data_IF_103586685412
#
_entry.id   IF_103586685412
#
_cell.length_a   1.000
_cell.length_b   1.000
_cell.length_c   1.000
_cell.angle_alpha   90.00
_cell.angle_beta   90.00
_cell.angle_gamma   90.00
#
_symmetry.space_group_name_H-M   'P 1'
#
loop_
_entity.id
_entity.type
_entity.pdbx_description
1 polymer ?
#
# COMPACT_ATOMS: atom_id res chain seq x y z
N UNK A 1 38.36 -4.92 12.26
CA UNK A 1 37.11 -5.60 11.26
C UNK A 1 35.50 -5.71 11.83
N UNK A 2 34.67 -5.36 11.05
CA UNK A 2 33.32 -5.60 11.24
C UNK A 2 32.61 -6.97 11.53
N UNK A 3 32.14 -7.50 12.96
CA UNK A 3 32.26 -8.80 13.23
C UNK A 3 30.55 -8.94 12.45
N UNK A 4 30.37 -9.60 11.41
CA UNK A 4 29.22 -10.02 10.35
C UNK A 4 28.19 -11.10 11.31
N UNK A 5 28.71 -11.97 12.57
CA UNK A 5 27.96 -12.85 12.81
C UNK A 5 26.66 -12.30 14.09
N UNK A 6 26.64 -11.05 14.53
CA UNK A 6 26.05 -10.24 15.15
C UNK A 6 24.42 -10.17 14.19
N UNK A 7 24.53 -9.99 12.66
CA UNK A 7 23.60 -9.59 12.19
C UNK A 7 22.66 -11.35 11.61
N UNK A 8 21.60 -11.30 12.01
CA UNK A 8 20.50 -12.29 11.42
C UNK A 8 19.77 -12.13 10.42
N UNK A 9 19.32 -13.20 9.18
CA UNK A 9 17.97 -12.81 8.12
C UNK A 9 17.43 -12.18 8.67
N UNK A 10 16.68 -10.92 8.41
CA UNK A 10 15.29 -10.76 8.63
C UNK A 10 14.31 -10.83 7.58
N UNK A 11 14.89 -11.88 6.70
CA UNK A 11 13.66 -12.07 5.24
C UNK A 11 12.92 -13.52 5.91
N UNK A 12 12.05 -13.95 5.04
CA UNK A 12 10.93 -15.03 5.14
C UNK A 12 11.14 -15.16 3.21
N UNK A 13 12.00 -16.54 2.88
CA UNK A 13 11.91 -16.94 1.52
C UNK A 13 10.79 -17.85 1.21
N UNK A 14 10.11 -17.98 0.03
CA UNK A 14 9.09 -19.02 -0.21
C UNK A 14 9.43 -20.47 -0.53
N UNK A 15 8.90 -21.12 -0.27
CA UNK A 15 9.32 -22.76 -0.74
C UNK A 15 10.22 -22.19 -2.34
N UNK A 16 10.36 -23.40 -2.78
CA UNK A 16 10.88 -23.38 -3.99
C UNK A 16 9.91 -23.85 -4.77
N UNK A 17 9.74 -23.63 -5.96
CA UNK A 17 8.87 -23.49 -7.55
C UNK A 17 8.15 -21.71 -7.58
N UNK A 18 8.57 -21.03 -6.62
CA UNK A 18 7.91 -19.29 -6.98
C UNK A 18 8.76 -18.66 -7.61
N UNK A 19 9.32 -18.96 -9.02
CA UNK A 19 10.51 -18.44 -9.49
C UNK A 19 10.07 -18.52 -11.07
N UNK A 20 9.03 -18.73 -11.61
CA UNK A 20 8.79 -18.95 -13.19
C UNK A 20 8.50 -17.89 -14.07
N UNK A 21 8.60 -16.56 -13.01
CA UNK A 21 8.56 -15.26 -13.56
C UNK A 21 10.06 -14.92 -14.13
N UNK A 22 11.33 -15.66 -13.88
CA UNK A 22 12.52 -16.01 -14.23
C UNK A 22 12.44 -16.08 -15.46
N UNK A 23 12.02 -17.08 -16.50
CA UNK A 23 11.37 -17.18 -18.09
C UNK A 23 10.68 -16.15 -18.44
N UNK A 24 10.27 -15.01 -17.99
CA UNK A 24 10.04 -14.02 -18.56
C UNK A 24 10.91 -12.92 -19.24
N UNK A 25 10.88 -12.28 -20.05
CA UNK A 25 12.14 -11.85 -20.91
C UNK A 25 11.47 -9.90 -20.84
N UNK A 26 10.32 -9.72 -20.88
CA UNK A 26 9.90 -8.61 -20.71
C UNK A 26 8.23 -8.91 -19.47
N UNK A 27 7.73 -7.48 -19.48
CA UNK A 27 6.50 -7.01 -18.99
C UNK A 27 5.30 -7.18 -20.27
N UNK A 28 4.98 -7.95 -20.43
CA UNK A 28 3.74 -7.63 -21.31
C UNK A 28 2.79 -7.14 -21.28
N UNK A 29 2.47 -6.53 -19.78
CA UNK A 29 0.99 -5.53 -19.73
C UNK A 29 1.70 -4.24 -18.79
N UNK A 30 1.43 -2.78 -19.35
CA UNK A 30 1.97 -2.26 -18.71
C UNK A 30 1.24 -1.87 -17.27
N UNK A 31 1.83 -1.62 -15.96
CA UNK A 31 1.32 -1.59 -14.42
C UNK A 31 0.45 -0.11 -14.62
N UNK A 32 -0.80 -0.40 -13.66
CA UNK A 32 -1.01 1.12 -12.92
C UNK A 32 -0.01 1.90 -12.30
N UNK A 33 -0.29 3.05 -12.33
CA UNK A 33 0.75 3.71 -11.49
C UNK A 33 0.12 4.74 -10.74
N UNK A 34 0.21 4.44 -9.11
CA UNK A 34 -0.04 5.20 -8.23
C UNK A 34 1.04 6.76 -7.75
N UNK A 35 0.50 7.77 -7.62
CA UNK A 35 2.45 8.41 -7.17
C UNK A 35 1.72 9.13 -5.73
N UNK A 36 2.78 8.36 -4.71
CA UNK A 36 2.67 8.32 -3.66
C UNK A 36 3.37 9.81 -2.53
N UNK A 37 3.92 10.42 -3.48
CA UNK A 37 5.01 11.88 -3.26
C UNK A 37 3.68 12.63 -2.60
N UNK A 38 2.63 13.13 -2.42
CA UNK A 38 1.90 13.95 -1.69
C UNK A 38 1.60 12.86 -0.06
N UNK A 39 1.65 11.69 0.10
CA UNK A 39 1.82 11.10 1.35
C UNK A 39 3.22 10.47 1.89
N UNK A 40 4.27 9.54 1.23
CA UNK A 40 4.78 8.93 1.55
C UNK A 40 6.28 9.37 1.48
N UNK A 41 6.40 10.14 -0.06
CA UNK A 41 7.40 10.95 0.06
C UNK A 41 6.71 12.05 0.38
N UNK A 42 6.35 12.70 0.83
CA UNK A 42 6.06 13.98 2.01
C UNK A 42 6.51 13.63 3.35
N UNK A 43 6.05 12.42 4.28
CA UNK A 43 6.36 12.34 5.48
C UNK A 43 7.60 12.12 5.60
N UNK A 44 8.56 11.81 4.61
CA UNK A 44 9.98 11.41 4.76
C UNK A 44 11.18 12.52 4.55
N UNK A 45 10.39 13.89 4.18
CA UNK A 45 10.93 15.09 4.08
C UNK A 45 11.18 16.03 5.94
N UNK A 46 12.06 16.57 5.81
CA UNK A 46 13.29 16.84 6.94
C UNK A 46 11.80 18.61 7.29
N UNK A 47 11.46 19.06 5.64
CA UNK A 47 10.17 19.97 6.35
C UNK A 47 9.16 19.30 5.47
N UNK A 48 8.23 18.85 6.25
CA UNK A 48 7.03 18.48 5.04
C UNK A 48 6.31 19.96 4.36
N UNK A 49 5.85 19.50 3.23
CA UNK A 49 4.98 20.46 2.19
C UNK A 49 4.10 21.32 3.06
N UNK A 50 3.72 22.57 2.68
CA UNK A 50 2.55 23.20 3.25
C UNK A 50 1.72 22.92 2.01
N UNK A 51 0.44 23.42 2.61
CA UNK A 51 -0.74 23.18 2.29
C UNK A 51 -0.91 23.48 0.39
N UNK A 52 -0.20 24.80 0.47
CA UNK A 52 0.14 25.61 -1.14
C UNK A 52 0.96 24.60 -2.04
N UNK A 53 1.93 23.71 -1.13
CA UNK A 53 2.78 23.32 -2.02
C UNK A 53 2.23 22.25 -2.56
N UNK A 54 1.20 21.51 -1.46
CA UNK A 54 0.58 19.77 -1.81
C UNK A 54 -0.33 20.20 -2.98
N UNK A 55 -1.31 21.49 -2.86
CA UNK A 55 -1.75 22.01 -4.00
C UNK A 55 -1.06 22.01 -5.38
N UNK A 56 -0.16 22.90 -5.45
CA UNK A 56 0.91 22.49 -6.44
C UNK A 56 1.29 21.92 -7.00
N UNK A 57 1.61 20.80 -6.23
CA UNK A 57 2.36 19.29 -6.58
C UNK A 57 0.79 18.22 -7.14
N UNK A 58 0.35 18.13 -6.41
CA UNK A 58 -1.26 17.76 -7.27
C UNK A 58 -1.63 17.77 -8.58
N UNK A 59 -1.63 19.31 -8.83
CA UNK A 59 -1.76 19.56 -10.44
C UNK A 59 -0.99 19.58 -11.00
N UNK A 60 0.66 19.05 -10.71
CA UNK A 60 1.26 18.77 -11.52
C UNK A 60 1.28 17.44 -11.81
N UNK A 61 1.29 16.19 -10.73
CA UNK A 61 1.10 14.85 -10.85
C UNK A 61 -0.45 15.01 -11.84
N UNK A 62 -1.42 15.25 -11.87
CA UNK A 62 -2.69 15.41 -12.52
C UNK A 62 -1.78 15.57 -13.91
N UNK A 63 -1.13 16.98 -14.23
CA UNK A 63 -0.53 17.33 -15.27
C UNK A 63 0.09 16.46 -16.18
N UNK A 64 0.94 15.72 -15.70
CA UNK A 64 1.69 14.00 -16.01
C UNK A 64 0.97 13.19 -16.45
N UNK A 65 -0.07 13.13 -15.94
CA UNK A 65 -1.15 12.11 -16.17
C UNK A 65 -1.32 10.84 -15.52
N UNK A 66 -0.97 11.12 -13.93
CA UNK A 66 -1.48 9.97 -12.92
C UNK A 66 -2.81 9.86 -12.97
N UNK A 67 -3.07 8.65 -12.77
CA UNK A 67 -4.75 8.23 -13.05
C UNK A 67 -4.88 8.23 -11.54
N UNK A 68 -4.07 7.42 -10.64
CA UNK A 68 -3.81 7.03 -9.15
C UNK A 68 -3.04 8.12 -8.59
N UNK A 69 -3.76 8.69 -7.35
CA UNK A 69 -2.68 9.90 -6.22
C UNK A 69 -2.65 9.50 -5.12
N UNK A 70 -2.21 9.19 -3.80
CA UNK A 70 -1.81 8.89 -2.62
C UNK A 70 -2.04 10.55 -2.07
N UNK A 71 -3.07 11.28 -1.52
CA UNK A 71 -3.32 12.51 -1.29
C UNK A 71 -2.47 12.93 0.13
N UNK A 72 -2.76 11.58 0.89
CA UNK A 72 -2.25 11.86 2.05
C UNK A 72 -2.94 11.14 3.63
N UNK A 73 -2.54 11.14 4.55
CA UNK A 73 -3.43 10.62 6.12
C UNK A 73 -4.00 11.42 6.40
N UNK A 74 -5.30 11.66 5.83
CA UNK A 74 -6.22 12.50 6.71
C UNK A 74 -6.20 12.52 8.15
N UNK A 75 -6.50 11.62 8.86
CA UNK A 75 -6.36 11.52 10.21
C UNK A 75 -5.24 12.06 11.27
N UNK A 76 -3.72 11.62 10.45
CA UNK A 76 -3.13 11.86 11.00
C UNK A 76 -2.46 13.78 11.61
N UNK A 77 -2.62 14.28 10.68
CA UNK A 77 -3.24 15.84 10.98
C UNK A 77 -4.06 16.67 10.54
N UNK A 78 -4.14 18.50 10.99
CA UNK A 78 -4.81 18.90 10.13
C UNK A 78 -4.80 19.74 8.91
N UNK A 79 -3.32 19.57 8.57
CA UNK A 79 -2.71 20.12 7.30
C UNK A 79 -3.17 18.80 6.12
N UNK A 80 -2.60 17.47 6.49
CA UNK A 80 -3.05 16.60 5.44
C UNK A 80 -5.08 16.91 5.41
N UNK A 81 -6.14 16.71 6.52
CA UNK A 81 -7.05 16.83 6.37
C UNK A 81 -7.69 18.11 5.68
N UNK A 82 -6.86 19.62 5.78
CA UNK A 82 -7.45 20.74 4.90
C UNK A 82 -7.24 20.40 3.91
N UNK A 83 -5.90 19.51 3.34
CA UNK A 83 -5.64 19.33 2.05
C UNK A 83 -6.53 18.55 1.41
N UNK A 84 -7.21 17.50 1.65
CA UNK A 84 -7.87 16.45 1.35
C UNK A 84 -9.26 17.48 1.30
N UNK A 85 -9.69 18.08 1.93
CA UNK A 85 -11.03 19.00 2.11
C UNK A 85 -11.11 19.82 0.72
N UNK A 86 -10.03 20.74 0.74
CA UNK A 86 -9.72 21.71 -0.27
C UNK A 86 -9.98 21.07 -1.64
N UNK A 87 -9.28 19.91 -1.56
CA UNK A 87 -8.90 19.35 -3.13
C UNK A 87 -10.65 18.51 -3.86
N UNK A 88 -11.23 18.48 -2.48
CA UNK A 88 -12.93 18.28 -2.81
C UNK A 88 -13.99 19.40 -3.39
N UNK A 89 -13.76 20.28 -1.93
CA UNK A 89 -14.42 21.51 -1.86
C UNK A 89 -14.40 22.47 -3.06
N UNK A 90 -13.21 22.52 -3.74
CA UNK A 90 -12.50 23.41 -4.48
C UNK A 90 -12.55 22.60 -6.32
N UNK A 91 -13.18 21.79 -6.07
CA UNK A 91 -13.42 20.82 -7.59
C UNK A 91 -12.38 20.67 -8.95
N UNK A 92 -11.34 20.22 -7.27
CA UNK A 92 -9.97 20.28 -7.76
C UNK A 92 -9.36 18.81 -8.24
N UNK A 93 -10.34 17.68 -8.23
CA UNK A 93 -9.64 16.35 -8.45
C UNK A 93 -10.74 16.32 -10.03
N UNK A 94 -9.76 15.95 -10.92
CA UNK A 94 -10.26 15.31 -12.09
C UNK A 94 -11.01 14.36 -12.23
N UNK A 95 -12.52 14.14 -12.90
CA UNK A 95 -13.62 12.74 -13.24
C UNK A 95 -12.62 11.28 -13.12
N UNK A 96 -11.40 11.73 -14.09
CA UNK A 96 -10.81 10.52 -14.14
C UNK A 96 -9.90 9.79 -12.88
N UNK A 97 -9.27 10.58 -12.41
CA UNK A 97 -8.45 10.41 -11.55
C UNK A 97 -9.07 9.84 -10.08
N UNK A 98 -8.25 9.37 -9.49
CA UNK A 98 -8.59 8.48 -8.18
C UNK A 98 -7.97 9.26 -7.15
N UNK A 99 -8.51 9.77 -5.84
CA UNK A 99 -7.78 10.27 -4.51
C UNK A 99 -7.29 8.52 -4.15
N UNK A 100 -6.31 8.36 -3.27
CA UNK A 100 -6.23 7.41 -2.02
C UNK A 100 -5.49 8.48 -0.72
N UNK A 101 -6.07 7.79 0.37
CA UNK A 101 -6.03 8.07 1.47
C UNK A 101 -5.74 7.08 2.64
N UNK A 102 -4.85 7.33 3.47
CA UNK A 102 -4.15 6.42 4.30
C UNK A 102 -4.70 6.16 5.38
N UNK A 103 -5.30 5.50 6.24
CA UNK A 103 -5.82 5.20 7.12
C UNK A 103 -5.14 3.50 8.21
N UNK A 104 -4.90 4.22 9.01
CA UNK A 104 -4.50 2.62 10.11
C UNK A 104 -6.09 1.95 10.63
N UNK A 105 -5.80 0.85 10.66
CA UNK A 105 -7.05 -0.10 11.25
C UNK A 105 -6.96 0.04 12.97
N UNK A 106 -7.79 1.69 13.06
CA UNK A 106 -7.66 1.92 14.54
C UNK A 106 -9.43 2.70 14.52
N UNK A 107 -10.31 2.31 14.89
CA UNK A 107 -11.89 2.69 15.04
C UNK A 107 -11.79 4.51 14.82
N UNK A 108 -11.28 5.23 15.88
CA UNK A 108 -11.11 6.46 15.36
C UNK A 108 -10.63 7.05 14.06
N UNK A 109 -9.39 6.71 13.70
CA UNK A 109 -8.69 6.86 12.12
C UNK A 109 -9.85 6.82 11.20
N UNK A 110 -10.12 5.56 11.12
CA UNK A 110 -10.50 5.15 9.90
C UNK A 110 -12.00 6.13 9.85
N UNK A 111 -12.49 6.33 10.92
CA UNK A 111 -14.18 7.19 10.73
C UNK A 111 -13.52 8.68 10.68
N UNK A 112 -12.82 9.56 11.12
CA UNK A 112 -11.97 10.49 10.48
C UNK A 112 -11.79 10.67 9.03
N UNK A 113 -11.09 8.83 8.64
CA UNK A 113 -11.30 9.26 7.27
C UNK A 113 -12.41 9.66 6.31
N UNK A 114 -12.72 8.35 6.91
CA UNK A 114 -14.19 8.35 6.33
C UNK A 114 -14.73 10.32 6.21
N UNK A 115 -15.07 11.00 7.35
CA UNK A 115 -15.06 12.44 7.03
C UNK A 115 -14.44 13.20 6.16
N UNK A 116 -13.46 12.69 6.29
CA UNK A 116 -12.58 13.20 4.80
C UNK A 116 -12.78 13.33 3.85
N UNK A 117 -12.86 12.23 3.64
CA UNK A 117 -13.41 11.84 1.74
C UNK A 117 -14.44 12.08 1.48
N UNK A 118 -15.18 12.63 2.53
CA UNK A 118 -17.04 12.89 2.35
C UNK A 118 -16.82 13.73 0.76
N UNK A 119 -17.68 13.54 -0.10
CA UNK A 119 -17.74 14.61 -1.68
C UNK A 119 -16.90 13.88 -2.26
N UNK A 120 -16.32 13.07 -2.49
CA UNK A 120 -14.53 12.78 -3.63
C UNK A 120 -15.59 12.20 -4.58
N UNK A 121 -15.25 12.75 -5.83
CA UNK A 121 -15.99 12.20 -6.67
C UNK A 121 -15.35 10.46 -6.74
N UNK A 122 -14.24 9.99 -6.23
CA UNK A 122 -13.82 8.47 -6.28
C UNK A 122 -12.62 8.81 -5.22
N UNK A 123 -12.44 7.77 -4.07
CA UNK A 123 -11.45 7.65 -3.53
C UNK A 123 -11.13 5.93 -3.12
N UNK A 124 -9.75 5.60 -2.86
CA UNK A 124 -9.24 4.23 -2.34
C UNK A 124 -8.94 4.84 -1.03
N UNK A 125 -10.01 3.79 -0.06
CA UNK A 125 -10.20 3.80 1.52
C UNK A 125 -7.90 2.64 1.56
N UNK A 126 -7.23 3.20 1.67
CA UNK A 126 -5.86 2.55 1.46
C UNK A 126 -6.02 2.07 3.14
N UNK A 127 -6.28 0.76 3.95
CA UNK A 127 -5.98 0.36 5.46
C UNK A 127 -4.92 -0.18 5.83
N UNK A 128 -4.37 0.07 6.60
CA UNK A 128 -3.07 -0.84 6.64
C UNK A 128 -2.89 -0.90 8.79
N UNK A 129 -2.51 -2.50 8.81
CA UNK A 129 -1.84 -2.45 9.99
C UNK A 129 -0.48 -3.19 10.08
N UNK A 130 0.51 -3.00 10.74
CA UNK A 130 1.79 -3.81 11.05
C UNK A 130 1.72 -4.98 11.40
N UNK A 131 2.41 -6.07 10.11
CA UNK A 131 2.73 -7.58 10.50
C UNK A 131 3.78 -8.23 10.78
N UNK A 132 4.78 -7.60 10.91
CA UNK A 132 6.42 -7.96 10.41
C UNK A 132 6.99 -8.80 12.15
N UNK A 133 7.46 -9.31 12.52
CA UNK A 133 8.14 -9.77 13.58
C UNK A 133 8.15 -9.18 14.36
N UNK A 134 9.25 -8.56 13.86
CA UNK A 134 9.42 -7.20 15.01
C UNK A 134 9.08 -5.91 15.82
N UNK A 135 7.87 -5.58 14.82
CA UNK A 135 6.66 -5.18 15.68
C UNK A 135 5.48 -6.30 16.07
N UNK A 136 5.52 -7.17 15.96
CA UNK A 136 4.83 -8.22 16.48
C UNK A 136 5.52 -8.72 18.16
N UNK A 137 6.62 -8.40 18.14
CA UNK A 137 7.23 -9.22 19.47
C UNK A 137 7.82 -7.62 19.88
N UNK A 138 8.03 -6.70 19.66
CA UNK A 138 9.16 -5.68 20.23
C UNK A 138 8.10 -4.58 20.69
N UNK A 139 7.19 -3.96 19.34
CA UNK A 139 6.62 -3.17 20.04
C UNK A 139 5.02 -3.40 20.55
N UNK A 140 4.08 -4.49 19.56
CA UNK A 140 2.67 -4.52 19.88
C UNK A 140 2.51 -5.92 21.06
N UNK A 141 4.01 -6.26 21.46
CA UNK A 141 3.55 -7.62 22.09
C UNK A 141 2.51 -8.09 22.20
N UNK A 142 2.37 -8.80 20.55
CA UNK A 142 0.79 -9.43 20.46
C UNK A 142 1.29 -10.87 19.53
N UNK A 143 0.33 -11.81 19.47
CA UNK A 143 0.36 -12.61 18.78
C UNK A 143 0.08 -12.69 17.36
N UNK A 144 0.24 -13.44 16.77
CA UNK A 144 -0.31 -13.51 15.35
C UNK A 144 -1.86 -13.20 15.39
N UNK A 145 -2.50 -14.06 16.36
CA UNK A 145 -3.98 -14.01 16.28
C UNK A 145 -4.62 -12.45 16.52
N UNK A 146 -3.58 -12.15 17.55
CA UNK A 146 -4.20 -10.68 17.74
C UNK A 146 -4.17 -9.76 17.12
N UNK A 147 -3.09 -9.68 16.01
CA UNK A 147 -2.64 -8.95 15.21
C UNK A 147 -3.98 -9.17 13.94
N UNK A 148 -3.73 -10.21 13.47
CA UNK A 148 -4.96 -10.53 12.38
C UNK A 148 -6.14 -9.87 12.91
N UNK A 149 -6.76 -10.32 14.19
CA UNK A 149 -7.83 -9.55 14.23
C UNK A 149 -7.65 -8.31 14.29
N UNK A 150 -6.75 -7.27 14.75
CA UNK A 150 -6.75 -6.17 14.14
C UNK A 150 -7.16 -5.27 12.66
N UNK A 151 -6.63 -6.63 11.86
CA UNK A 151 -7.35 -6.11 10.24
C UNK A 151 -8.42 -6.78 10.14
N UNK A 152 -8.62 -7.57 10.56
CA UNK A 152 -10.34 -8.00 10.89
C UNK A 152 -11.07 -7.11 11.28
N UNK A 153 -11.07 -6.61 12.28
CA UNK A 153 -11.94 -6.00 12.74
C UNK A 153 -11.92 -4.08 12.18
N UNK A 154 -10.64 -3.82 11.70
CA UNK A 154 -10.50 -2.51 10.59
C UNK A 154 -11.18 -3.06 9.51
N UNK A 155 -11.48 -4.40 8.68
CA UNK A 155 -11.69 -4.19 7.28
C UNK A 155 -13.30 -4.19 7.44
N UNK A 156 -13.95 -4.77 8.83
CA UNK A 156 -15.39 -4.77 8.89
C UNK A 156 -15.58 -3.20 9.31
N UNK A 157 -15.26 -2.24 10.29
CA UNK A 157 -15.48 -1.20 10.27
C UNK A 157 -15.26 -0.20 8.49
N UNK A 158 -14.51 -0.20 7.57
CA UNK A 158 -14.43 -0.13 6.60
C UNK A 158 -15.68 -0.64 5.36
N UNK A 159 -15.80 -1.43 5.86
CA UNK A 159 -16.85 -1.64 4.71
C UNK A 159 -18.31 -1.42 5.37
N UNK A 160 -18.85 -1.87 6.40
CA UNK A 160 -19.85 -0.88 7.48
C UNK A 160 -20.09 0.37 7.18
N UNK A 161 -18.89 1.24 7.62
CA UNK A 161 -18.92 2.59 6.71
C UNK A 161 -18.80 3.30 5.23
N UNK A 162 -18.55 2.48 4.79
CA UNK A 162 -18.73 2.31 2.90
C UNK A 162 -19.91 1.94 2.14
N UNK A 163 -21.04 1.19 3.54
CA UNK A 163 -22.05 1.33 3.06
C UNK A 163 -23.04 2.54 4.18
N UNK A 164 -22.23 3.19 4.89
CA UNK A 164 -23.42 4.28 5.79
C UNK A 164 -22.53 5.54 4.87
N UNK A 165 -21.68 5.21 4.14
CA UNK A 165 -21.21 6.58 3.49
C UNK A 165 -21.59 6.65 1.68
N UNK A 166 -22.31 7.64 1.31
CA UNK A 166 -22.56 8.17 0.20
C UNK A 166 -21.12 8.46 -0.40
N UNK A 167 -20.65 7.43 -1.28
CA UNK A 167 -19.38 7.73 -2.42
C UNK A 167 -19.17 6.57 -3.21
N UNK A 168 -18.42 6.50 -3.86
CA UNK A 168 -17.47 5.72 -4.68
C UNK A 168 -16.23 5.43 -4.16
N UNK A 169 -16.66 4.26 -3.43
CA UNK A 169 -15.23 3.73 -2.88
C UNK A 169 -14.31 2.75 -3.60
N UNK A 170 -13.01 2.23 -2.94
CA UNK A 170 -12.35 1.72 -3.77
C UNK A 170 -11.35 0.73 -2.33
N UNK A 171 -10.80 0.39 -2.22
CA UNK A 171 -10.67 -0.58 -1.02
C UNK A 171 -8.70 -1.32 -1.41
N UNK A 172 -8.01 -0.49 -0.19
CA UNK A 172 -6.68 -1.17 -0.87
C UNK A 172 -6.33 -1.56 0.68
N UNK A 173 -6.01 -3.00 1.02
CA UNK A 173 -5.26 -3.57 2.12
C UNK A 173 -3.80 -3.43 2.26
N UNK A 174 -3.08 -3.01 3.50
CA UNK A 174 -1.19 -3.45 3.79
C UNK A 174 -1.40 -4.08 4.40
N UNK A 175 -0.33 -5.07 4.36
CA UNK A 175 0.50 -6.04 5.71
C UNK A 175 1.28 -5.37 5.94
N UNK A 176 1.75 -4.40 6.41
CA UNK A 176 2.87 -3.09 6.67
C UNK A 176 3.91 -4.34 7.40
N UNK A 177 5.09 -3.70 6.43
CA UNK A 177 6.41 -4.40 6.62
C UNK A 177 6.39 -5.83 6.04
N UNK A 178 5.83 -6.03 5.06
CA UNK A 178 5.37 -7.60 4.18
C UNK A 178 6.71 -8.04 4.23
N UNK A 179 8.02 -7.07 4.07
CA UNK A 179 9.11 -8.08 3.46
C UNK A 179 10.07 -8.68 5.02
N UNK A 180 9.31 -8.09 6.31
CA UNK A 180 9.66 -8.57 7.42
C UNK A 180 8.78 -9.38 8.54
N UNK A 181 7.48 -10.17 7.40
CA UNK A 181 6.51 -10.90 8.07
C UNK A 181 6.81 -12.32 7.36
N UNK A 182 6.22 -13.39 7.63
CA UNK A 182 6.18 -14.81 7.32
C UNK A 182 5.43 -14.72 6.28
N UNK A 183 5.77 -15.31 4.77
CA UNK A 183 5.07 -14.94 3.58
C UNK A 183 3.62 -15.93 3.73
N UNK A 184 3.45 -16.80 3.96
CA UNK A 184 2.34 -17.84 4.63
C UNK A 184 1.31 -17.10 5.79
N UNK A 185 1.90 -16.32 6.41
CA UNK A 185 0.95 -15.11 7.44
C UNK A 185 0.68 -14.11 6.71
N UNK A 186 1.75 -13.19 6.35
CA UNK A 186 0.95 -12.18 5.11
C UNK A 186 0.18 -12.86 4.14
N UNK A 187 -0.33 -13.69 3.86
CA UNK A 187 -1.33 -14.45 2.68
C UNK A 187 -2.28 -14.82 3.60
N UNK A 188 -2.35 -15.48 5.09
CA UNK A 188 -3.37 -15.87 5.88
C UNK A 188 -3.90 -14.20 6.18
N UNK A 189 -3.01 -13.47 6.51
CA UNK A 189 -3.75 -12.19 6.99
C UNK A 189 -4.53 -11.53 5.98
N UNK A 190 -4.40 -11.48 4.51
CA UNK A 190 -4.96 -10.78 3.20
C UNK A 190 -6.20 -11.39 3.04
N UNK A 191 -6.01 -12.81 3.26
CA UNK A 191 -7.26 -14.13 2.76
C UNK A 191 -8.39 -13.64 3.89
N UNK A 192 -7.82 -13.63 5.35
CA UNK A 192 -8.58 -13.00 6.43
C UNK A 192 -9.73 -11.76 6.00
N UNK A 193 -8.90 -10.12 5.40
CA UNK A 193 -9.49 -9.51 5.31
C UNK A 193 -10.77 -9.65 3.72
N UNK A 194 -9.45 -9.82 2.54
CA UNK A 194 -10.39 -10.70 1.61
C UNK A 194 -11.87 -11.06 1.88
N UNK A 195 -12.07 -12.21 2.44
CA UNK A 195 -12.78 -12.72 3.11
C UNK A 195 -14.46 -11.69 3.81
N UNK A 196 -13.68 -10.48 4.16
CA UNK A 196 -14.44 -10.20 4.75
C UNK A 196 -15.12 -8.69 3.53
N UNK A 197 -14.12 -8.18 2.79
CA UNK A 197 -14.37 -7.22 1.41
C UNK A 197 -15.28 -7.49 0.54
N UNK A 198 -14.96 -9.19 0.54
CA UNK A 198 -16.16 -9.70 -0.65
C UNK A 198 -15.39 -8.96 -1.98
N UNK A 199 -14.20 -8.87 -2.52
CA UNK A 199 -14.34 -8.44 -3.75
C UNK A 199 -14.89 -8.94 -5.06
N UNK A 200 -15.13 -8.14 -5.90
CA UNK A 200 -15.79 -8.65 -7.75
C UNK A 200 -15.02 -8.18 -8.31
N UNK A 201 -14.85 -8.83 -9.39
CA UNK A 201 -14.16 -8.12 -10.72
C UNK A 201 -14.60 -6.79 -11.47
N UNK A 202 -16.19 -6.41 -11.18
CA UNK A 202 -16.68 -5.06 -10.88
C UNK A 202 -15.93 -4.49 -10.07
N UNK A 203 -15.59 -4.57 -8.73
CA UNK A 203 -14.98 -4.14 -7.54
C UNK A 203 -14.18 -4.64 -7.16
N UNK A 204 -12.70 -4.80 -7.97
CA UNK A 204 -11.60 -5.13 -7.48
C UNK A 204 -11.07 -4.43 -5.74
N UNK A 205 -10.27 -5.67 -5.18
CA UNK A 205 -9.44 -4.81 -4.57
C UNK A 205 -8.50 -4.68 -4.34
N UNK A 206 -7.76 -3.59 -3.70
CA UNK A 206 -6.00 -3.71 -3.64
C UNK A 206 -5.38 -4.73 -2.84
N UNK A 207 -4.35 -5.20 -2.99
CA UNK A 207 -3.74 -5.95 -1.85
C UNK A 207 -2.08 -5.45 -2.05
N UNK A 208 -1.42 -4.55 -1.04
CA UNK A 208 -0.16 -3.83 -1.82
C UNK A 208 0.76 -4.26 -0.95
N UNK A 209 1.63 -5.00 -1.14
CA UNK A 209 3.16 -5.66 -0.52
C UNK A 209 3.69 -5.07 -0.42
N UNK A 210 3.80 -3.88 0.73
CA UNK A 210 5.31 -2.80 0.82
C UNK A 210 6.66 -3.47 1.11
N UNK A 211 7.42 -3.31 0.56
CA UNK A 211 8.93 -3.32 1.04
C UNK A 211 9.01 -2.11 1.87
N UNK A 212 8.80 -2.28 3.27
CA UNK A 212 8.88 -1.12 4.28
C UNK A 212 10.45 -0.90 4.05
N UNK A 213 11.11 -2.47 4.34
CA UNK A 213 11.87 -2.16 4.14
C UNK A 213 13.28 -3.27 3.23
N UNK A 214 14.05 -2.62 2.48
CA UNK A 214 15.19 -3.50 1.83
C UNK A 214 15.71 -4.73 2.40
N UNK A 215 15.00 -5.80 3.13
CA UNK A 215 15.57 -6.80 3.63
C UNK A 215 15.95 -8.05 3.04
N UNK A 216 15.82 -7.92 1.77
CA UNK A 216 16.16 -9.38 0.70
C UNK A 216 16.81 -8.54 -0.36
N UNK A 217 17.07 -9.58 -0.94
CA UNK A 217 17.56 -8.95 -2.83
C UNK A 217 16.21 -9.04 -3.42
N UNK A 218 16.19 -8.37 -4.93
CA UNK A 218 14.56 -8.20 -5.30
C UNK A 218 14.45 -9.58 -5.93
N UNK A 219 14.83 -10.47 -6.46
CA UNK A 219 14.51 -11.72 -6.19
C UNK A 219 13.63 -12.58 -5.71
N UNK A 220 14.17 -11.51 -4.23
CA UNK A 220 13.46 -12.95 -3.17
C UNK A 220 11.90 -12.23 -2.77
N UNK A 221 12.21 -10.80 -3.01
CA UNK A 221 10.96 -10.07 -3.13
C UNK A 221 9.65 -10.51 -4.47
N UNK A 222 10.46 -11.03 -5.24
CA UNK A 222 9.57 -11.39 -6.66
C UNK A 222 8.92 -12.57 -6.67
N UNK A 223 9.78 -13.88 -5.68
CA UNK A 223 9.10 -14.94 -5.46
C UNK A 223 7.89 -14.88 -4.47
N UNK A 224 8.09 -13.58 -3.32
CA UNK A 224 7.27 -13.67 -2.85
C UNK A 224 6.18 -13.05 -3.72
N UNK A 225 6.07 -12.17 -4.08
CA UNK A 225 4.95 -12.06 -5.05
C UNK A 225 4.15 -12.83 -5.81
N UNK A 226 5.17 -13.61 -6.89
CA UNK A 226 4.62 -14.95 -6.99
C UNK A 226 3.95 -15.80 -6.41
N UNK A 227 4.53 -16.56 -5.07
CA UNK A 227 3.55 -16.88 -3.91
C UNK A 227 2.22 -16.43 -3.39
N UNK A 228 2.27 -14.93 -3.13
CA UNK A 228 1.04 -14.22 -3.50
C UNK A 228 0.04 -14.51 -4.51
N UNK A 229 0.50 -14.14 -5.40
CA UNK A 229 -0.33 -14.49 -6.62
C UNK A 229 -1.14 -15.50 -7.00
N UNK A 230 -0.18 -16.56 -6.28
CA UNK A 230 -0.82 -17.79 -6.48
C UNK A 230 -1.52 -18.32 -5.06
N UNK A 231 -1.44 -17.53 -3.84
CA UNK A 231 -2.16 -18.48 -2.72
C UNK A 231 -3.09 -17.19 -2.43
N UNK A 232 -3.49 -15.92 -3.25
CA UNK A 232 -4.88 -14.97 -2.49
C UNK A 232 -6.05 -15.14 -2.87
N UNK A 233 -6.99 -15.77 -2.22
CA UNK A 233 -8.50 -16.01 -2.33
C UNK A 233 -8.80 -14.70 -3.44
N UNK A 234 -10.03 -14.93 -3.80
CA UNK A 234 -10.55 -14.07 -5.03
C UNK A 234 -9.24 -13.29 -5.50
N UNK A 235 -8.45 -14.43 -6.56
CA UNK A 235 -7.44 -13.46 -7.14
C UNK A 235 -8.14 -13.12 -8.67
N UNK A 236 -9.00 -13.34 -9.27
CA UNK A 236 -9.47 -12.39 -10.47
C UNK A 236 -10.18 -11.18 -10.43
N UNK A 237 -10.56 -10.60 -8.99
CA UNK A 237 -11.15 -9.41 -8.43
C UNK A 237 -10.06 -8.92 -7.67
N UNK A 238 -8.82 -9.39 -7.36
CA UNK A 238 -7.31 -8.71 -6.54
C UNK A 238 -6.74 -8.10 -7.66
N UNK A 239 -6.08 -6.95 -7.39
CA UNK A 239 -5.19 -6.21 -8.08
C UNK A 239 -3.77 -6.59 -7.20
N UNK A 240 -2.97 -6.89 -6.97
CA UNK A 240 -1.46 -6.76 -6.61
C UNK A 240 -0.88 -5.61 -6.39
N UNK A 241 -1.01 -5.01 -5.91
CA UNK A 241 0.32 -3.52 -5.78
C UNK A 241 1.60 -3.71 -5.21
N UNK A 242 2.81 -3.21 -5.87
CA UNK A 242 4.21 -3.33 -5.13
C UNK A 242 4.24 -1.75 -4.59
N UNK A 243 4.73 -1.35 -3.01
CA UNK A 243 5.38 -0.51 -2.23
C UNK A 243 6.65 -0.44 -2.27
N UNK A 244 7.86 -0.34 -2.99
CA UNK A 244 9.33 -0.60 -2.36
C UNK A 244 9.77 0.51 -2.57
N UNK A 245 10.67 0.43 -1.18
CA UNK A 245 11.37 1.54 -0.90
C UNK A 245 12.60 1.50 -1.61
N UNK A 246 13.69 2.46 -0.84
CA UNK A 246 14.91 1.98 -2.33
C UNK A 246 15.84 2.32 -0.67
N UNK A 247 16.12 2.01 0.20
CA UNK A 247 17.03 2.15 1.35
C UNK A 247 18.72 1.41 0.74
N UNK A 248 18.70 0.84 -0.03
CA UNK A 248 19.67 -0.22 -0.54
C UNK A 248 20.14 0.22 -2.01
N UNK A 249 19.10 1.20 -2.77
CA UNK A 249 19.12 1.30 -4.14
C UNK A 249 18.50 0.51 -4.93
N UNK A 250 18.25 -1.02 -4.69
CA UNK A 250 17.70 -1.92 -5.67
C UNK A 250 16.39 -1.24 -5.94
N UNK A 251 15.42 -0.32 -5.15
CA UNK A 251 13.90 0.01 -5.16
C UNK A 251 13.21 -0.83 -6.31
N UNK A 252 13.77 -0.16 -7.83
CA UNK A 252 13.89 -0.14 -9.01
C UNK A 252 13.62 -1.62 -9.40
N UNK A 253 15.08 -2.11 -9.18
CA UNK A 253 14.92 -3.57 -9.48
C UNK A 253 13.81 -4.47 -8.98
N UNK A 254 13.43 -4.32 -7.47
CA UNK A 254 12.09 -4.39 -6.79
C UNK A 254 10.48 -4.43 -7.57
N UNK A 255 10.94 -3.18 -8.27
CA UNK A 255 9.04 -3.11 -8.55
C UNK A 255 9.54 -3.99 -9.95
N UNK A 256 10.32 -3.30 -10.82
CA UNK A 256 10.48 -4.32 -11.94
C UNK A 256 10.09 -6.02 -11.97
N UNK A 257 11.03 -6.78 -11.15
CA UNK A 257 10.79 -8.00 -10.67
C UNK A 257 9.79 -8.05 -10.21
N UNK A 258 8.83 -7.86 -9.07
CA UNK A 258 7.42 -7.60 -8.75
C UNK A 258 6.24 -7.72 -9.69
N UNK A 259 6.36 -6.38 -11.01
CA UNK A 259 5.95 -6.62 -12.13
C UNK A 259 5.68 -8.07 -12.79
N UNK A 260 7.13 -8.62 -13.08
CA UNK A 260 7.56 -9.54 -13.69
C UNK A 260 6.53 -11.17 -12.66
N UNK A 261 6.82 -10.79 -11.87
CA UNK A 261 6.14 -12.25 -10.83
C UNK A 261 4.42 -11.62 -11.04
N UNK A 262 4.23 -10.94 -11.09
CA UNK A 262 2.26 -10.68 -11.32
C UNK A 262 1.81 -9.66 -10.30
N UNK A 263 3.09 -8.50 -10.51
CA UNK A 263 2.01 -7.44 -9.57
C UNK A 263 1.68 -6.43 -10.69
N UNK A 264 0.26 -5.81 -10.51
CA UNK A 264 -0.45 -5.30 -12.00
C UNK A 264 -0.35 -3.79 -11.56
N UNK A 265 -0.23 -2.66 -10.47
CA UNK A 265 0.03 -2.08 -10.01
C UNK A 265 1.60 -1.59 -9.28
N UNK A 266 2.46 -0.49 -9.50
CA UNK A 266 3.22 0.14 -8.53
C UNK A 266 3.13 1.51 -7.75
N UNK A 267 2.93 1.42 -6.63
CA UNK A 267 3.21 3.26 -5.65
C UNK A 267 4.90 3.25 -5.98
N UNK A 268 4.97 4.45 -6.37
CA UNK A 268 6.24 5.30 -6.34
C UNK A 268 6.08 6.88 -6.34
N UNK A 269 6.94 7.08 -6.78
CA UNK A 269 7.35 8.72 -6.40
C UNK A 269 8.39 9.32 -7.24
N UNK A 270 7.62 10.39 -8.12
CA UNK A 270 8.80 10.98 -8.38
C UNK A 270 10.24 11.28 -8.24
N UNK A 271 11.75 10.73 -9.25
CA UNK A 271 12.71 10.50 -8.74
C UNK A 271 13.16 10.27 -7.40
N UNK A 272 12.43 9.54 -7.14
CA UNK A 272 12.50 8.49 -6.02
C UNK A 272 12.94 9.62 -4.62
N UNK A 273 11.57 10.42 -4.15
CA UNK A 273 11.45 11.50 -3.39
C UNK A 273 10.80 10.61 -2.08
N UNK A 274 11.53 10.78 -1.27
CA UNK A 274 11.33 10.30 0.34
C UNK A 274 11.79 9.20 0.38
N UNK A 275 13.13 8.45 -0.50
CA UNK A 275 13.59 7.15 -0.67
C UNK A 275 12.40 6.24 -1.39
N UNK A 276 11.91 6.52 -1.99
CA UNK A 276 11.20 6.27 -2.96
C UNK A 276 11.05 5.39 -4.32
N UNK A 277 10.45 4.36 -4.82
CA UNK A 277 10.88 4.24 -6.40
C UNK A 277 10.36 5.02 -7.54
#
# INVERSE_FOLDING_TARGET
MMDATKYAPGYYPVPAGYDSWVKKDHIEKAPAWCSVDLRDGNQALIVPMSLAEKLEFFQMLVKIGFKEIEVGFPAASETEYEFLRTLIEKDMIPADVTVQVLTQCRDHIIRRTFEAVKGAPRAVIHFYNSTSVAQREQVFHKSKEEIKQIAVDGAKLVKQLSEEYEGNFLFEYSPESFTGTEVDYAVEMCNAVLDIMQPTPERPMIINLPVTVEMSMPHVYANQIEYCDKHLKYRDSVIISTHPHNDRGTGVACAELAVLAGAQRVECCLFGNGERT
#
